data_IF_167472886061
#
_entry.id   IF_167472886061
#
_cell.length_a   1.000
_cell.length_b   1.000
_cell.length_c   1.000
_cell.angle_alpha   90.00
_cell.angle_beta   90.00
_cell.angle_gamma   90.00
#
_symmetry.space_group_name_H-M   'P 1'
#
loop_
_entity.id
_entity.type
_entity.pdbx_description
1 polymer ?
#
# COMPACT_ATOMS: atom_id res chain seq x y z
N UNK A 1 5.74 -8.01 13.61
CA UNK A 1 4.94 -7.79 12.54
C UNK A 1 3.69 -7.45 13.70
N UNK A 2 3.18 -6.55 13.06
CA UNK A 2 1.70 -5.90 14.03
C UNK A 2 0.18 -7.17 14.37
N UNK A 3 -0.09 -6.88 15.06
CA UNK A 3 -0.84 -8.46 15.28
C UNK A 3 -2.68 -7.38 14.28
N UNK A 4 -2.62 -6.36 13.68
CA UNK A 4 -3.45 -5.73 13.24
C UNK A 4 -3.26 -5.92 11.53
N UNK A 5 -2.46 -6.32 11.22
CA UNK A 5 -1.27 -6.67 10.21
C UNK A 5 -2.42 -7.39 8.77
N UNK A 6 -3.40 -8.75 9.49
CA UNK A 6 -4.75 -8.81 8.55
C UNK A 6 -5.82 -7.97 7.85
N UNK A 7 -6.01 -7.46 9.24
CA UNK A 7 -7.08 -6.07 9.41
C UNK A 7 -6.87 -5.17 8.26
N UNK A 8 -5.37 -4.96 8.47
CA UNK A 8 -5.09 -3.41 7.64
C UNK A 8 -5.06 -4.33 5.92
N UNK A 9 -4.93 -4.95 5.89
CA UNK A 9 -4.67 -5.60 4.42
C UNK A 9 -6.27 -5.48 3.94
N UNK A 10 -6.86 -6.14 4.66
CA UNK A 10 -8.88 -6.68 4.45
C UNK A 10 -8.93 -4.93 3.85
N UNK A 11 -9.06 -3.93 5.01
CA UNK A 11 -9.47 -2.55 5.35
C UNK A 11 -9.09 -1.86 3.87
N UNK A 12 -8.05 -1.96 3.71
CA UNK A 12 -6.93 -1.24 2.71
C UNK A 12 -7.75 -1.56 1.07
N UNK A 13 -7.53 -3.09 0.82
CA UNK A 13 -8.35 -3.74 0.00
C UNK A 13 -9.50 -3.67 -0.49
N UNK A 14 -10.38 -3.26 0.69
CA UNK A 14 -12.01 -3.06 0.58
C UNK A 14 -12.37 -1.89 0.15
N UNK A 15 -10.99 -0.57 0.43
CA UNK A 15 -10.73 0.70 0.37
C UNK A 15 -10.64 1.22 -1.31
N UNK A 16 -9.67 -0.10 -1.90
CA UNK A 16 -9.46 0.30 -3.37
C UNK A 16 -10.30 -0.70 -3.75
N UNK A 17 -11.80 -1.04 -3.83
CA UNK A 17 -12.47 -1.86 -4.38
C UNK A 17 -12.24 -3.33 -4.97
N UNK A 18 -11.39 -3.92 -4.11
CA UNK A 18 -10.39 -5.14 -5.09
C UNK A 18 -11.05 -6.14 -4.48
N UNK A 19 -11.03 -7.09 -4.95
CA UNK A 19 -11.99 -8.54 -4.55
C UNK A 19 -10.30 -9.28 -3.73
N UNK A 20 -10.97 -10.47 -3.30
CA UNK A 20 -9.58 -11.13 -3.19
C UNK A 20 -9.09 -11.79 -3.93
N UNK A 21 -9.67 -11.66 -5.59
CA UNK A 21 -8.76 -12.43 -6.19
C UNK A 21 -8.12 -11.50 -7.19
N UNK A 22 -8.50 -10.25 -7.25
CA UNK A 22 -7.59 -9.13 -7.44
C UNK A 22 -6.88 -8.43 -6.93
N UNK A 23 -6.58 -8.66 -5.75
CA UNK A 23 -5.49 -8.34 -4.11
C UNK A 23 -4.23 -10.03 -4.51
N UNK A 24 -4.99 -10.87 -4.99
CA UNK A 24 -4.04 -11.93 -5.09
C UNK A 24 -3.34 -11.82 -6.44
N UNK A 25 -3.93 -11.42 -7.28
CA UNK A 25 -3.22 -11.49 -8.62
C UNK A 25 -2.04 -10.21 -9.01
N UNK A 26 -2.63 -8.83 -8.31
CA UNK A 26 -1.57 -7.94 -7.99
C UNK A 26 -0.63 -8.40 -7.02
N UNK A 27 -0.75 -9.06 -6.21
CA UNK A 27 0.39 -9.65 -5.45
C UNK A 27 1.25 -10.45 -5.79
N UNK A 28 0.54 -11.50 -6.69
CA UNK A 28 1.27 -13.19 -6.85
C UNK A 28 1.35 -13.90 -6.16
N UNK A 29 -0.18 -13.80 -5.68
CA UNK A 29 -0.68 -14.54 -4.49
C UNK A 29 -1.96 -15.47 -4.93
N UNK A 30 -2.01 -16.65 -4.26
CA UNK A 30 -3.50 -17.33 -4.15
C UNK A 30 -4.50 -16.26 -3.39
N UNK A 31 -5.91 -16.25 -4.04
CA UNK A 31 -6.75 -15.94 -2.94
C UNK A 31 -6.91 -16.28 -1.79
N UNK A 32 -6.86 -18.08 -1.71
CA UNK A 32 -6.52 -18.66 -0.25
C UNK A 32 -5.66 -17.72 0.65
N UNK A 33 -4.65 -17.76 0.08
CA UNK A 33 -3.45 -17.01 0.86
C UNK A 33 -3.73 -15.61 1.51
N UNK A 34 -4.42 -14.65 0.46
CA UNK A 34 -5.45 -13.56 0.46
C UNK A 34 -5.96 -13.62 2.32
N UNK A 35 -6.91 -14.56 1.86
CA UNK A 35 -8.06 -14.62 2.99
C UNK A 35 -7.72 -15.14 4.11
N UNK A 36 -6.27 -15.73 4.12
CA UNK A 36 -5.95 -16.49 5.30
C UNK A 36 -4.99 -15.38 6.03
N UNK A 37 -4.47 -14.40 5.08
CA UNK A 37 -3.72 -13.04 5.78
C UNK A 37 -4.75 -12.21 6.18
N UNK A 38 -6.19 -12.30 5.64
CA UNK A 38 -7.11 -11.43 6.55
C UNK A 38 -7.79 -12.32 7.61
N UNK A 39 -8.07 -12.96 7.59
CA UNK A 39 -8.78 -13.79 8.78
C UNK A 39 -8.49 -14.82 9.71
N UNK A 40 -7.03 -15.36 9.47
CA UNK A 40 -6.74 -16.52 10.52
C UNK A 40 -5.16 -15.72 11.14
N UNK A 41 -4.43 -16.01 12.18
CA UNK A 41 -3.58 -15.61 12.90
C UNK A 41 -2.24 -16.32 11.86
N UNK A 42 -1.97 -15.66 10.79
CA UNK A 42 -1.12 -16.69 9.62
C UNK A 42 0.64 -16.60 10.19
N UNK A 43 0.91 -17.60 9.81
CA UNK A 43 2.34 -17.20 9.50
C UNK A 43 3.03 -16.42 8.95
N UNK A 44 4.20 -15.76 9.78
CA UNK A 44 4.11 -14.38 8.90
C UNK A 44 4.37 -14.24 8.05
N UNK A 45 3.87 -13.58 6.71
CA UNK A 45 4.72 -13.84 5.58
C UNK A 45 6.05 -12.82 4.68
N UNK A 46 6.35 -13.90 4.35
CA UNK A 46 7.62 -13.31 3.57
C UNK A 46 7.98 -11.94 3.33
N UNK A 47 8.79 -11.12 3.68
CA UNK A 47 9.14 -9.29 3.69
C UNK A 47 8.94 -9.53 1.88
N UNK A 48 9.64 -10.13 1.01
CA UNK A 48 9.07 -10.26 -0.11
C UNK A 48 7.49 -10.08 -0.92
N UNK A 49 7.29 -11.10 -0.26
CA UNK A 49 5.56 -10.90 -0.29
C UNK A 49 4.92 -9.91 0.51
N UNK A 50 5.16 -9.19 1.24
CA UNK A 50 5.03 -8.27 2.28
C UNK A 50 4.68 -6.88 1.51
N UNK A 51 5.94 -7.22 0.81
CA UNK A 51 6.19 -5.95 0.05
C UNK A 51 4.84 -5.37 -1.57
N UNK A 52 5.45 -6.84 -1.76
CA UNK A 52 4.22 -6.93 -2.90
C UNK A 52 2.94 -6.80 -2.90
N UNK A 53 2.28 -7.13 -1.58
CA UNK A 53 0.79 -6.58 -0.95
C UNK A 53 0.98 -5.10 -0.83
N UNK A 54 1.48 -4.35 0.00
CA UNK A 54 2.01 -3.22 0.03
C UNK A 54 2.23 -2.24 -1.08
N UNK A 55 2.84 -2.68 -2.33
CA UNK A 55 2.91 -2.28 -3.42
C UNK A 55 1.50 -1.81 -4.13
N UNK A 56 0.41 -3.05 -3.94
CA UNK A 56 -0.67 -3.22 -4.54
C UNK A 56 -1.48 -2.70 -4.20
N UNK A 57 -1.11 -2.50 -2.12
CA UNK A 57 -2.21 -1.30 -1.90
C UNK A 57 -1.97 -0.37 -1.47
N UNK A 58 -0.92 0.43 -2.40
CA UNK A 58 -0.25 1.84 -2.39
C UNK A 58 0.30 2.37 -0.73
N UNK A 59 0.67 1.26 -0.71
CA UNK A 59 1.29 1.85 0.83
C UNK A 59 2.74 1.07 1.12
N UNK A 60 3.38 1.87 2.31
CA UNK A 60 4.55 0.91 2.52
C UNK A 60 4.08 -0.31 3.63
N UNK A 61 5.76 -0.95 3.23
CA UNK A 61 5.88 -2.07 3.85
C UNK A 61 5.82 -1.66 5.59
N UNK A 62 5.97 -0.63 5.76
CA UNK A 62 6.21 -0.61 7.19
C UNK A 62 4.42 -0.49 8.22
N UNK A 63 4.02 0.13 7.22
CA UNK A 63 2.30 0.25 7.76
C UNK A 63 2.00 -1.14 8.39
N UNK A 64 2.06 -2.22 7.37
CA UNK A 64 1.96 -3.47 8.09
C UNK A 64 2.77 -4.11 9.34
N UNK A 65 4.40 -3.34 9.31
CA UNK A 65 4.87 -3.72 10.34
C UNK A 65 4.78 -2.64 11.72
N UNK A 66 4.81 -1.68 11.70
CA UNK A 66 5.01 -1.29 12.93
C UNK A 66 3.49 -0.06 13.34
N UNK A 67 3.53 -0.53 14.26
CA UNK A 67 1.87 0.31 14.69
C UNK A 67 1.72 1.63 14.78
N UNK A 68 2.75 2.22 14.94
CA UNK A 68 2.53 3.34 14.89
C UNK A 68 3.26 4.19 13.52
N UNK A 69 3.50 3.99 12.38
CA UNK A 69 2.86 4.16 11.09
C UNK A 69 1.32 4.04 10.71
N UNK A 70 0.56 5.18 10.49
CA UNK A 70 -0.23 6.45 9.93
C UNK A 70 -0.70 5.31 9.03
N UNK A 71 -1.66 5.06 8.37
CA UNK A 71 -2.34 5.19 6.61
C UNK A 71 -1.69 6.31 5.85
N UNK A 72 -1.78 7.62 6.43
CA UNK A 72 -1.83 8.55 6.07
C UNK A 72 -0.46 9.06 6.08
N UNK A 73 0.64 8.41 6.20
CA UNK A 73 1.94 8.61 6.11
C UNK A 73 2.65 7.26 5.53
N UNK A 74 1.87 6.43 5.71
CA UNK A 74 2.18 5.25 4.56
C UNK A 74 1.96 5.36 3.03
N UNK A 75 0.96 6.22 3.02
CA UNK A 75 0.70 7.05 1.75
C UNK A 75 1.07 7.62 1.23
N UNK A 76 1.46 8.60 2.05
CA UNK A 76 2.54 9.89 1.76
C UNK A 76 3.84 9.07 1.43
N UNK A 77 4.33 8.68 2.18
CA UNK A 77 5.68 8.02 1.44
C UNK A 77 5.78 7.11 0.35
N UNK A 78 5.08 6.46 0.00
CA UNK A 78 4.35 5.74 -1.18
C UNK A 78 4.46 6.50 -2.48
N UNK A 79 3.64 7.86 -2.30
CA UNK A 79 3.81 8.70 -3.02
C UNK A 79 4.81 9.57 -3.50
N UNK A 80 6.08 9.74 -1.84
CA UNK A 80 6.67 10.27 -2.63
C UNK A 80 7.55 9.51 -3.34
N UNK A 81 7.95 8.31 -2.73
CA UNK A 81 8.60 7.17 -3.78
C UNK A 81 8.52 7.43 -5.25
N UNK A 82 6.95 7.32 -5.60
CA UNK A 82 6.80 7.22 -7.00
C UNK A 82 7.17 8.89 -7.52
N UNK A 83 7.14 9.69 -7.23
CA UNK A 83 7.57 11.06 -7.67
C UNK A 83 8.80 11.28 -8.24
N UNK A 84 9.28 10.12 -6.85
CA UNK A 84 10.85 10.70 -7.11
C UNK A 84 11.53 10.00 -7.94
N UNK A 85 10.83 8.81 -8.29
CA UNK A 85 11.22 7.96 -9.72
C UNK A 85 10.52 8.19 -10.92
N UNK A 86 10.05 9.73 -10.95
CA UNK A 86 9.73 10.22 -12.25
C UNK A 86 10.19 10.90 -12.87
N UNK A 87 10.08 11.28 -14.29
CA UNK A 87 10.84 11.88 -15.74
C UNK A 87 10.58 13.31 -14.61
N UNK A 88 12.02 14.16 -14.99
CA UNK A 88 12.05 15.67 -14.60
C UNK A 88 10.50 16.64 -14.96
N UNK A 89 10.20 16.25 -16.32
CA UNK A 89 9.40 17.23 -16.63
C UNK A 89 7.52 16.82 -16.41
N UNK A 90 7.73 15.58 -15.63
CA UNK A 90 6.42 15.08 -15.00
C UNK A 90 6.55 15.67 -13.93
N UNK A 91 7.53 15.44 -13.38
CA UNK A 91 7.78 16.11 -11.72
C UNK A 91 7.27 17.65 -11.87
N UNK A 92 7.91 18.41 -12.91
CA UNK A 92 7.33 19.90 -13.31
C UNK A 92 6.21 20.04 -13.31
N UNK A 93 5.90 19.34 -13.69
CA UNK A 93 4.07 19.73 -14.04
C UNK A 93 3.48 19.10 -13.09
N UNK A 94 3.84 18.12 -12.18
CA UNK A 94 3.23 17.89 -10.78
C UNK A 94 3.28 19.19 -10.08
N UNK A 95 4.81 19.85 -10.02
CA UNK A 95 4.98 20.99 -8.56
C UNK A 95 4.03 22.05 -9.16
N UNK A 96 3.83 22.61 -10.50
CA UNK A 96 2.89 23.83 -11.41
C UNK A 96 1.66 23.69 -10.73
N UNK A 97 0.70 22.38 -10.79
CA UNK A 97 -0.43 22.04 -10.30
C UNK A 97 -0.41 22.45 -9.19
N UNK A 98 0.34 21.71 -7.98
CA UNK A 98 0.49 22.32 -6.63
C UNK A 98 0.72 23.12 -6.27
N UNK A 99 1.51 24.24 -6.76
CA UNK A 99 1.32 25.92 -6.83
C UNK A 99 0.28 26.48 -7.72
N UNK A 100 -1.01 26.15 -8.33
CA UNK A 100 -1.84 26.54 -8.75
C UNK A 100 -2.66 26.16 -7.49
N UNK A 101 -2.63 25.47 -6.83
CA UNK A 101 -4.13 25.01 -5.59
C UNK A 101 -3.25 25.95 -4.59
N UNK A 102 -2.03 26.09 -4.32
CA UNK A 102 -2.13 27.07 -3.23
C UNK A 102 -2.07 28.26 -3.62
N UNK A 103 -2.39 28.82 -4.51
CA UNK A 103 -2.74 30.48 -4.98
C UNK A 103 -4.56 30.72 -4.46
N UNK A 104 -5.00 29.84 -3.96
CA UNK A 104 -6.20 29.95 -3.64
C UNK A 104 -6.30 30.21 -2.13
#
# INVERSE_FOLDING_TARGET
MSTNTGLKIKELRKAKGYTLDELATLSDSSKSYIWELENKPPPRPSAQKLAKIAKALDVTRDYFIDDEVTEEDATDQMFYRKYRNMDPDLKEKIRKMIELWDEE
#
